data_IF_592026944656
#
_entry.id   IF_592026944656
#
_cell.length_a   1.000
_cell.length_b   1.000
_cell.length_c   1.000
_cell.angle_alpha   90.00
_cell.angle_beta   90.00
_cell.angle_gamma   90.00
#
_symmetry.space_group_name_H-M   'P 1'
#
loop_
_entity.id
_entity.type
_entity.pdbx_description
1 polymer ?
#
# COMPACT_ATOMS: atom_id res chain seq x y z
N UNK A 1 4.38 2.27 26.27
CA UNK A 1 3.88 0.50 25.84
C UNK A 1 2.41 0.69 26.71
N UNK A 2 2.13 0.92 28.21
CA UNK A 2 1.03 1.04 28.86
C UNK A 2 0.15 1.60 28.33
N UNK A 3 0.27 2.79 28.27
CA UNK A 3 -0.22 4.07 27.39
C UNK A 3 -1.35 3.59 26.15
N UNK A 4 -0.60 2.44 25.18
CA UNK A 4 -0.64 2.53 23.87
C UNK A 4 -1.45 1.00 24.16
N UNK A 5 -1.08 0.27 24.65
CA UNK A 5 -2.13 -1.22 25.28
C UNK A 5 -3.52 -0.59 26.06
N UNK A 6 -3.60 0.19 26.32
CA UNK A 6 -4.90 0.83 26.95
C UNK A 6 -5.80 1.40 26.40
N UNK A 7 -5.13 2.15 25.08
CA UNK A 7 -5.54 2.89 24.07
C UNK A 7 -6.18 1.94 22.98
N UNK A 8 -5.24 0.89 22.41
CA UNK A 8 -5.70 -0.14 22.10
C UNK A 8 -6.76 -1.15 22.69
N UNK A 9 -6.81 -1.50 24.01
CA UNK A 9 -7.91 -1.65 24.23
C UNK A 9 -9.14 -1.39 24.27
N UNK A 10 -9.49 0.36 23.92
CA UNK A 10 -10.51 1.08 24.07
C UNK A 10 -11.18 0.87 23.28
N UNK A 11 -9.91 1.27 22.08
CA UNK A 11 -10.34 1.09 20.73
C UNK A 11 -10.80 -0.24 19.99
N UNK A 12 -10.60 -1.34 20.66
CA UNK A 12 -11.41 -2.47 20.41
C UNK A 12 -12.39 -2.78 20.98
N UNK A 13 -12.87 -2.12 22.35
CA UNK A 13 -13.92 -2.28 22.82
C UNK A 13 -15.40 -1.06 22.47
N UNK A 14 -14.92 -0.39 21.04
CA UNK A 14 -16.12 0.19 20.60
C UNK A 14 -16.99 -0.87 19.75
N UNK A 15 -18.21 -0.15 19.93
CA UNK A 15 -19.39 -1.06 19.21
C UNK A 15 -19.32 -0.77 17.71
N UNK A 16 -19.76 -1.60 17.03
CA UNK A 16 -20.21 -1.52 15.79
C UNK A 16 -20.83 0.27 15.20
N UNK A 17 -21.65 0.83 16.04
CA UNK A 17 -22.10 1.87 15.82
C UNK A 17 -21.07 3.14 15.78
N UNK A 18 -20.57 3.25 16.90
CA UNK A 18 -18.82 3.75 17.19
C UNK A 18 -17.73 3.73 16.56
N UNK A 19 -18.03 3.06 15.52
CA UNK A 19 -16.59 2.20 14.68
C UNK A 19 -16.52 3.92 13.55
N UNK A 20 -17.56 4.44 13.04
CA UNK A 20 -17.30 5.34 12.04
C UNK A 20 -16.60 6.77 13.12
N UNK A 21 -16.92 6.96 14.09
CA UNK A 21 -16.56 7.70 15.24
C UNK A 21 -14.70 8.20 15.43
N UNK A 22 -14.67 6.69 16.05
CA UNK A 22 -13.03 5.97 15.91
C UNK A 22 -12.13 6.28 14.91
N UNK A 23 -13.09 6.08 13.57
CA UNK A 23 -12.33 5.73 12.51
C UNK A 23 -11.66 7.59 11.92
N UNK A 24 -12.82 8.25 12.19
CA UNK A 24 -12.79 9.14 11.81
C UNK A 24 -11.44 10.19 12.63
N UNK A 25 -11.39 10.17 14.37
CA UNK A 25 -10.24 10.67 14.99
C UNK A 25 -9.29 10.12 14.68
N UNK A 26 -8.91 8.78 14.26
CA UNK A 26 -7.83 7.65 13.77
C UNK A 26 -7.22 8.72 12.56
N UNK A 27 -8.03 9.24 11.55
CA UNK A 27 -7.80 9.78 10.63
C UNK A 27 -7.31 11.15 11.02
N UNK A 28 -8.15 12.07 11.71
CA UNK A 28 -7.20 13.41 12.11
C UNK A 28 -5.81 12.65 12.98
N UNK A 29 -6.18 12.00 13.84
CA UNK A 29 -4.76 11.73 14.15
C UNK A 29 -3.48 11.12 13.27
N UNK A 30 -3.84 10.77 11.86
CA UNK A 30 -2.64 10.35 10.93
C UNK A 30 -2.18 11.69 10.39
N UNK A 31 -3.18 12.63 10.11
CA UNK A 31 -2.92 13.53 8.93
C UNK A 31 -1.68 14.89 9.40
N UNK A 32 -0.71 15.44 8.72
CA UNK A 32 0.09 15.87 8.62
C UNK A 32 0.01 17.35 9.63
N UNK A 33 -1.33 17.55 9.96
CA UNK A 33 -1.14 18.66 10.55
C UNK A 33 -0.98 18.27 12.04
N UNK A 34 -1.22 16.95 12.58
CA UNK A 34 -0.98 16.17 14.02
C UNK A 34 0.56 16.10 14.33
N UNK A 35 1.05 16.48 15.35
CA UNK A 35 2.69 16.36 15.65
C UNK A 35 2.69 14.42 15.78
N UNK A 36 3.92 14.34 15.09
CA UNK A 36 4.72 12.67 14.91
C UNK A 36 4.39 11.69 15.59
N UNK A 37 4.26 12.03 17.34
CA UNK A 37 4.05 11.35 18.00
C UNK A 37 2.36 10.80 18.25
N UNK A 38 1.42 11.77 17.52
CA UNK A 38 0.35 11.00 17.47
C UNK A 38 -0.19 10.54 16.25
N UNK A 39 1.19 10.90 14.72
CA UNK A 39 0.44 10.24 13.89
C UNK A 39 1.23 8.60 14.11
N UNK A 40 1.98 8.53 14.42
CA UNK A 40 2.47 7.56 15.28
C UNK A 40 1.66 6.53 16.04
N UNK A 41 0.72 6.96 16.77
CA UNK A 41 -0.02 6.50 17.61
C UNK A 41 -1.40 6.03 17.34
N UNK A 42 -1.81 6.84 16.66
CA UNK A 42 -2.14 6.93 15.56
C UNK A 42 -2.74 5.61 14.85
N UNK A 43 -1.59 5.62 13.79
CA UNK A 43 -1.32 4.40 12.82
C UNK A 43 -0.75 3.11 13.71
N UNK A 44 -0.62 2.96 15.22
CA UNK A 44 -0.45 1.66 15.61
C UNK A 44 -1.78 1.52 16.04
N UNK A 45 -2.65 2.47 16.67
CA UNK A 45 -4.09 1.83 16.78
C UNK A 45 -5.12 1.66 15.46
N UNK A 46 -4.48 1.82 14.58
CA UNK A 46 -5.33 1.33 13.08
C UNK A 46 -4.48 -0.11 12.79
N UNK A 47 -3.28 -0.11 12.84
CA UNK A 47 -2.86 -1.47 13.05
C UNK A 47 -3.18 -2.86 13.99
N UNK A 48 -3.78 -1.77 15.21
CA UNK A 48 -4.19 -3.15 16.41
C UNK A 48 -5.69 -3.35 16.16
N UNK A 49 -6.59 -2.87 15.30
CA UNK A 49 -8.14 -2.76 14.94
C UNK A 49 -8.21 -3.70 13.93
N UNK A 50 -6.92 -3.18 12.73
CA UNK A 50 -6.72 -4.25 11.62
C UNK A 50 -6.53 -5.19 12.32
N UNK A 51 -5.57 -5.59 13.27
CA UNK A 51 -5.11 -6.89 13.41
C UNK A 51 -6.34 -7.75 14.32
N UNK A 52 -7.10 -6.87 15.36
CA UNK A 52 -7.98 -7.78 16.37
C UNK A 52 -9.39 -7.28 16.46
N UNK A 53 -9.84 -6.33 15.30
CA UNK A 53 -11.13 -5.73 15.61
C UNK A 53 -12.06 -7.27 15.22
N UNK A 54 -12.86 -7.58 16.05
CA UNK A 54 -14.19 -8.31 15.87
C UNK A 54 -15.27 -7.96 14.69
N UNK A 55 -15.35 -6.69 14.49
CA UNK A 55 -16.72 -6.21 13.15
C UNK A 55 -15.62 -5.82 12.11
N UNK A 56 -16.36 -6.24 11.50
CA UNK A 56 -16.42 -5.55 9.83
C UNK A 56 -15.79 -4.16 9.40
N UNK A 57 -14.53 -4.37 9.02
CA UNK A 57 -14.25 -3.21 8.81
C UNK A 57 -13.90 -2.43 7.14
N UNK A 58 -15.15 -3.82 6.27
CA UNK A 58 -14.55 -3.34 5.18
C UNK A 58 -15.40 -2.42 4.39
N UNK A 59 -16.13 -1.54 5.15
CA UNK A 59 -16.44 -0.22 4.84
C UNK A 59 -15.51 0.57 4.78
N UNK A 60 -14.79 0.73 5.60
CA UNK A 60 -13.30 1.54 6.48
C UNK A 60 -12.37 1.45 5.53
N UNK A 61 -12.35 0.25 5.19
CA UNK A 61 -10.71 -0.18 4.04
C UNK A 61 -10.60 0.89 3.40
N UNK A 62 -11.32 1.70 2.52
CA UNK A 62 -10.75 2.50 1.28
C UNK A 62 -9.81 3.93 2.80
N UNK A 63 -10.89 4.29 3.63
CA UNK A 63 -10.69 5.73 4.09
C UNK A 63 -9.00 4.99 5.30
N UNK A 64 -9.46 3.88 5.87
CA UNK A 64 -8.12 3.62 6.43
C UNK A 64 -6.60 3.58 5.30
N UNK A 65 -6.81 2.64 4.27
CA UNK A 65 -5.19 2.63 3.36
C UNK A 65 -4.97 4.39 3.19
N UNK A 66 -5.87 5.21 2.62
CA UNK A 66 -6.29 6.91 2.07
C UNK A 66 -4.96 7.21 3.59
N UNK A 67 -5.31 7.05 4.85
CA UNK A 67 -4.63 8.16 5.86
C UNK A 67 -3.53 6.97 6.30
N UNK A 68 -3.40 5.48 6.37
CA UNK A 68 -1.91 5.31 6.49
C UNK A 68 -0.93 5.69 5.16
N UNK A 69 -1.71 5.30 3.82
CA UNK A 69 -1.00 5.73 2.85
C UNK A 69 -0.11 6.93 2.65
N UNK A 70 -1.07 8.24 3.25
CA UNK A 70 -0.63 9.51 2.93
C UNK A 70 0.18 9.91 3.87
N UNK A 71 0.40 9.22 4.87
CA UNK A 71 1.43 9.45 5.92
C UNK A 71 3.22 8.89 4.83
N UNK A 72 3.13 8.93 4.16
CA UNK A 72 4.38 7.53 3.25
C UNK A 72 5.32 8.91 3.13
N UNK A 73 5.45 10.26 2.94
CA UNK A 73 6.04 11.63 2.38
C UNK A 73 6.75 11.72 3.94
N UNK A 74 6.24 11.34 5.03
CA UNK A 74 6.73 12.08 6.45
C UNK A 74 8.21 12.11 6.70
N UNK A 75 8.56 12.88 7.01
CA UNK A 75 10.15 13.56 7.21
C UNK A 75 10.88 12.20 8.22
N UNK A 76 9.64 12.17 9.42
CA UNK A 76 10.23 11.74 10.64
C UNK A 76 10.37 9.85 10.38
N UNK A 77 10.95 8.91 10.31
CA UNK A 77 11.37 7.60 10.10
C UNK A 77 10.27 6.93 10.93
N UNK A 78 10.03 6.65 12.27
CA UNK A 78 8.64 6.47 13.14
C UNK A 78 7.36 6.59 12.37
N UNK A 79 7.39 7.87 12.04
CA UNK A 79 5.95 8.22 11.47
C UNK A 79 5.73 6.88 9.95
N UNK A 80 6.52 6.65 9.08
CA UNK A 80 7.05 5.91 8.23
C UNK A 80 6.42 4.67 8.50
N UNK A 81 7.28 3.87 9.17
CA UNK A 81 7.57 2.67 9.69
C UNK A 81 5.93 2.50 10.12
N UNK A 82 5.33 3.52 11.48
CA UNK A 82 4.43 3.21 12.08
C UNK A 82 3.30 2.86 10.63
N UNK A 83 3.23 3.81 9.75
CA UNK A 83 2.04 3.58 8.64
C UNK A 83 1.98 2.26 7.74
N UNK A 84 3.64 1.85 7.34
CA UNK A 84 4.03 0.47 6.70
C UNK A 84 3.39 -0.14 7.38
N UNK A 85 3.36 -0.27 9.32
CA UNK A 85 3.08 -1.35 10.07
C UNK A 85 1.62 -1.31 10.17
N UNK A 86 0.66 -0.54 9.75
CA UNK A 86 -0.60 -0.21 9.88
C UNK A 86 -1.47 -1.08 8.60
N UNK A 87 -0.75 -0.87 7.41
CA UNK A 87 -0.84 -1.09 5.93
C UNK A 87 -0.96 -2.49 5.68
N UNK A 88 0.41 -3.42 6.65
CA UNK A 88 0.62 -4.76 6.55
C UNK A 88 -0.27 -5.46 7.45
N UNK A 89 -0.66 -4.90 8.91
CA UNK A 89 -1.73 -5.20 9.20
C UNK A 89 -3.02 -5.30 8.47
N UNK A 90 -3.13 -4.05 7.66
CA UNK A 90 -4.85 -4.14 7.02
C UNK A 90 -4.64 -5.23 6.09
N UNK A 91 -3.59 -5.45 5.05
CA UNK A 91 -3.56 -6.10 3.96
C UNK A 91 -3.73 -7.34 5.02
N UNK A 92 -2.98 -8.47 5.94
CA UNK A 92 -2.81 -9.18 6.65
C UNK A 92 -3.96 -9.93 7.41
N UNK A 93 -5.00 -9.29 7.72
CA UNK A 93 -6.58 -8.87 7.94
C UNK A 93 -7.19 -9.52 7.02
N UNK A 94 -7.32 -9.61 5.99
CA UNK A 94 -7.96 -10.00 5.01
C UNK A 94 -7.29 -11.28 4.13
N UNK A 95 -8.40 -12.09 4.06
CA UNK A 95 -7.81 -13.71 3.00
C UNK A 95 -7.85 -13.08 1.94
N UNK A 96 -6.50 -13.71 0.81
CA UNK A 96 -5.65 -13.09 -0.07
C UNK A 96 -6.95 -13.16 -1.05
N UNK A 97 -7.83 -13.50 -1.48
CA UNK A 97 -8.72 -13.48 -2.23
C UNK A 97 -9.22 -12.35 -2.11
N UNK A 98 -9.51 -11.46 -1.10
CA UNK A 98 -9.82 -10.20 -1.17
C UNK A 98 -9.14 -8.78 -1.55
N UNK A 99 -7.61 -9.44 -1.44
CA UNK A 99 -6.52 -8.80 -1.61
C UNK A 99 -6.87 -7.78 -3.24
N UNK A 100 -7.30 -8.45 -4.12
CA UNK A 100 -7.91 -8.01 -5.39
C UNK A 100 -8.44 -6.69 -5.74
N UNK A 101 -9.52 -6.63 -4.59
CA UNK A 101 -9.90 -5.60 -3.95
C UNK A 101 -9.51 -4.16 -3.79
N UNK A 102 -8.18 -4.25 -2.74
CA UNK A 102 -7.54 -3.38 -2.54
C UNK A 102 -6.48 -2.48 -3.74
N UNK A 103 -6.07 -3.05 -4.77
CA UNK A 103 -5.68 -2.91 -6.08
C UNK A 103 -5.42 -1.05 -6.53
N UNK A 104 -6.94 -0.95 -6.74
CA UNK A 104 -7.06 0.70 -7.03
C UNK A 104 -7.21 1.24 -6.03
N UNK A 105 -7.36 1.32 -4.96
CA UNK A 105 -7.49 2.03 -3.68
C UNK A 105 -5.70 2.18 -3.24
N UNK A 106 -5.38 1.23 -2.88
CA UNK A 106 -3.98 1.23 -2.50
C UNK A 106 -3.27 2.28 -4.08
N UNK A 107 -3.45 1.80 -5.44
CA UNK A 107 -2.64 2.56 -6.68
C UNK A 107 -3.22 4.53 -6.34
N UNK A 108 -4.34 4.55 -6.29
CA UNK A 108 -4.82 5.91 -6.37
C UNK A 108 -4.05 6.56 -5.18
N UNK A 109 -4.14 5.98 -4.01
CA UNK A 109 -3.82 6.41 -2.85
C UNK A 109 -1.49 6.82 -2.86
N UNK A 110 -1.01 6.14 -3.32
CA UNK A 110 0.30 5.92 -3.94
C UNK A 110 0.34 7.20 -5.08
N UNK A 111 -0.52 6.93 -5.90
CA UNK A 111 -0.64 8.06 -6.82
C UNK A 111 -0.69 9.57 -6.12
N UNK A 112 -1.94 9.68 -5.69
CA UNK A 112 -2.04 10.84 -4.77
C UNK A 112 -1.01 11.13 -3.86
N UNK A 113 -0.04 11.07 -2.98
CA UNK A 113 0.72 10.68 -1.95
C UNK A 113 1.81 11.38 -2.69
N UNK A 114 2.32 10.76 -3.89
CA UNK A 114 3.24 10.67 -4.88
C UNK A 114 3.26 12.23 -5.46
N UNK A 115 2.42 12.45 -6.52
CA UNK A 115 2.08 13.73 -6.87
C UNK A 115 1.85 15.11 -5.18
N UNK A 116 1.77 15.20 -4.76
CA UNK A 116 1.33 15.40 -3.52
C UNK A 116 3.17 15.89 -2.85
N UNK A 117 3.82 15.06 -2.84
CA UNK A 117 5.27 15.11 -2.55
C UNK A 117 6.07 15.54 -3.24
N UNK A 118 5.56 14.86 -4.29
CA UNK A 118 6.67 16.35 -5.71
C UNK A 118 6.39 17.11 -6.04
N UNK A 119 5.06 17.82 -5.88
CA UNK A 119 4.77 19.26 -5.79
C UNK A 119 5.12 20.20 -4.85
N UNK A 120 5.38 19.43 -3.49
CA UNK A 120 5.81 19.93 -2.56
C UNK A 120 7.78 20.23 -2.54
N UNK A 121 8.37 18.66 -3.10
CA UNK A 121 9.89 19.23 -3.82
C UNK A 121 9.79 20.36 -4.40
N UNK A 122 8.86 20.34 -5.26
CA UNK A 122 9.37 21.33 -6.54
C UNK A 122 9.17 22.64 -5.93
N UNK A 123 8.27 23.11 -5.36
CA UNK A 123 8.14 24.35 -4.60
C UNK A 123 9.38 24.61 -3.34
N UNK A 124 9.87 23.52 -3.09
CA UNK A 124 11.08 23.91 -2.43
C UNK A 124 12.31 23.77 -3.79
N UNK A 125 12.43 23.80 -4.52
CA UNK A 125 13.34 24.23 -5.75
C UNK A 125 14.34 22.65 -6.25
N UNK A 126 13.49 21.81 -6.13
CA UNK A 126 14.15 20.17 -6.90
C UNK A 126 13.93 20.92 -8.38
N UNK A 127 14.96 19.87 -9.03
CA UNK A 127 14.53 19.62 -10.48
C UNK A 127 13.48 19.36 -10.68
N UNK A 128 13.29 19.31 -11.96
CA UNK A 128 11.97 18.50 -12.84
C UNK A 128 12.65 17.21 -13.22
N UNK A 129 13.81 17.21 -13.77
CA UNK A 129 14.36 16.00 -13.86
C UNK A 129 14.72 15.11 -12.57
N UNK A 130 14.93 15.09 -11.27
CA UNK A 130 15.24 14.86 -10.17
C UNK A 130 14.05 13.95 -9.86
N UNK A 131 14.28 12.19 -9.43
CA UNK A 131 13.24 11.40 -9.18
C UNK A 131 12.78 12.06 -8.19
N UNK A 132 11.43 12.03 -7.72
CA UNK A 132 10.30 11.99 -6.40
C UNK A 132 10.80 10.46 -6.02
N UNK A 133 11.67 10.22 -4.68
CA UNK A 133 11.06 8.75 -4.04
C UNK A 133 10.16 9.22 -2.48
N UNK A 134 9.37 7.90 -2.83
CA UNK A 134 8.62 8.03 -1.91
C UNK A 134 9.65 7.72 -0.35
N UNK A 135 9.44 8.23 0.76
CA UNK A 135 10.45 7.77 1.99
C UNK A 135 10.10 6.26 2.66
N UNK A 136 8.77 6.28 2.84
CA UNK A 136 8.42 5.06 3.18
C UNK A 136 8.57 3.93 2.44
N UNK A 137 8.58 4.22 0.89
CA UNK A 137 8.65 2.87 0.14
C UNK A 137 10.04 2.38 -0.06
N UNK A 138 10.90 3.27 0.57
CA UNK A 138 12.45 3.30 0.66
C UNK A 138 12.63 2.47 2.03
N UNK A 139 12.12 2.72 3.08
CA UNK A 139 12.45 1.82 4.40
C UNK A 139 12.00 -0.02 4.23
N UNK A 140 13.14 -0.27 4.79
CA UNK A 140 13.75 -1.93 5.03
C UNK A 140 12.13 -2.82 4.43
N UNK A 141 11.85 -3.21 3.81
CA UNK A 141 10.48 -4.19 3.57
C UNK A 141 9.31 -3.38 2.82
N UNK A 142 9.20 -1.59 2.58
CA UNK A 142 8.39 -0.71 2.33
C UNK A 142 7.04 -1.00 1.55
N UNK A 143 7.80 -1.83 0.44
CA UNK A 143 7.21 -2.65 -0.74
C UNK A 143 6.39 -4.08 -0.42
N UNK A 144 6.68 -4.46 0.65
CA UNK A 144 5.97 -5.86 0.75
C UNK A 144 4.35 -6.01 1.01
N UNK A 145 3.55 -4.89 1.62
CA UNK A 145 2.61 -5.22 1.32
C UNK A 145 1.46 -4.57 -0.43
N UNK A 146 2.23 -3.79 -0.60
CA UNK A 146 2.00 -3.49 -2.18
C UNK A 146 2.13 -4.18 -2.75
N UNK A 147 3.68 -4.94 -2.97
CA UNK A 147 3.89 -6.07 -3.77
C UNK A 147 3.14 -7.56 -3.92
N UNK A 148 2.46 -7.73 -2.54
CA UNK A 148 1.67 -8.71 -2.00
C UNK A 148 0.27 -8.78 -2.63
N UNK A 149 0.06 -7.60 -2.60
CA UNK A 149 -1.77 -6.66 -3.35
C UNK A 149 -1.94 -7.11 -4.49
N UNK A 150 -0.70 -6.19 -5.38
CA UNK A 150 -0.68 -6.33 -7.16
C UNK A 150 -0.15 -7.69 -7.85
N UNK A 151 0.68 -8.44 -7.13
CA UNK A 151 1.16 -9.95 -7.83
C UNK A 151 -0.58 -10.71 -7.66
N UNK A 152 -1.39 -10.52 -6.34
CA UNK A 152 -2.36 -11.17 -6.09
C UNK A 152 -3.12 -10.75 -7.44
N UNK A 153 -3.21 -9.50 -7.55
CA UNK A 153 -4.33 -8.75 -8.27
C UNK A 153 -3.87 -9.62 -10.04
N UNK A 154 -2.23 -9.39 -10.21
CA UNK A 154 -1.79 -9.76 -11.32
C UNK A 154 -1.75 -11.50 -11.68
N UNK A 155 -1.80 -12.00 -10.75
CA UNK A 155 -2.04 -13.59 -11.09
C UNK A 155 -3.34 -14.21 -10.70
N UNK A 156 -4.19 -13.47 -10.23
CA UNK A 156 -5.24 -14.31 -9.84
C UNK A 156 -6.86 -13.16 -10.67
N UNK A 157 -6.58 -12.16 -11.08
CA UNK A 157 -7.46 -11.09 -11.64
C UNK A 157 -8.15 -11.39 -13.20
N UNK A 158 -9.34 -10.76 -13.04
CA UNK A 158 -9.21 -10.47 -14.42
C UNK A 158 -8.21 -9.68 -15.47
N UNK A 159 -8.52 -10.00 -16.60
CA UNK A 159 -7.87 -9.09 -18.00
C UNK A 159 -6.98 -7.85 -17.76
N UNK A 160 -8.57 -6.84 -17.07
CA UNK A 160 -8.04 -5.79 -16.39
C UNK A 160 -8.02 -5.61 -15.42
N UNK A 161 -7.98 -6.37 -14.24
CA UNK A 161 -7.47 -6.42 -12.84
C UNK A 161 -5.80 -6.96 -13.03
N UNK A 162 -6.03 -7.84 -13.95
CA UNK A 162 -4.21 -7.95 -13.77
C UNK A 162 -3.60 -6.70 -14.98
N UNK A 163 -4.48 -6.17 -15.47
CA UNK A 163 -3.45 -5.04 -16.28
C UNK A 163 -3.24 -3.48 -15.43
N UNK A 164 -4.24 -3.09 -14.39
CA UNK A 164 -4.52 -2.28 -13.26
C UNK A 164 -2.89 -2.82 -12.37
N UNK A 165 -3.11 -4.31 -12.03
CA UNK A 165 -1.90 -4.26 -11.24
C UNK A 165 -0.63 -4.47 -11.63
N UNK A 166 -0.32 -4.79 -13.30
CA UNK A 166 0.68 -4.50 -13.97
C UNK A 166 1.11 -2.83 -13.80
N UNK A 167 0.31 -1.94 -14.04
CA UNK A 167 0.28 -0.60 -14.20
C UNK A 167 0.85 -0.64 -12.93
N UNK A 168 -0.17 -0.58 -11.42
CA UNK A 168 0.54 -0.15 -10.01
C UNK A 168 1.71 -0.34 -9.91
N UNK A 169 2.22 -1.60 -9.85
CA UNK A 169 3.70 -1.99 -9.73
C UNK A 169 4.56 -1.61 -10.25
N UNK A 170 4.42 -1.38 -11.58
CA UNK A 170 5.72 -0.11 -12.20
C UNK A 170 5.26 1.34 -11.63
N UNK A 171 4.57 1.87 -11.59
CA UNK A 171 4.22 3.21 -10.78
C UNK A 171 4.86 3.42 -8.93
N UNK A 172 4.49 1.97 -8.27
CA UNK A 172 5.49 1.43 -7.06
C UNK A 172 6.74 1.43 -6.92
N UNK A 173 7.50 0.80 -8.30
CA UNK A 173 8.77 0.93 -8.39
C UNK A 173 9.07 2.03 -8.72
N UNK A 174 8.77 2.74 -9.45
CA UNK A 174 9.03 4.16 -10.13
C UNK A 174 9.60 5.28 -8.85
N UNK A 175 8.51 4.89 -7.76
CA UNK A 175 9.37 6.05 -7.10
C UNK A 175 9.28 5.26 -5.39
N UNK A 176 10.56 4.21 -6.07
CA UNK A 176 11.09 3.08 -5.10
C UNK A 176 12.97 3.40 -5.67
N UNK A 177 13.53 3.49 -4.51
CA UNK A 177 14.59 3.23 -4.27
C UNK A 177 15.34 1.89 -4.97
N UNK A 178 15.91 1.78 -5.79
CA UNK A 178 16.86 0.58 -6.12
C UNK A 178 17.27 -0.51 -5.36
N UNK A 179 17.68 0.48 -3.93
CA UNK A 179 18.17 -0.47 -3.07
C UNK A 179 17.12 -1.01 -2.30
N UNK A 180 16.07 -0.29 -1.82
CA UNK A 180 15.06 -1.29 -1.36
C UNK A 180 13.88 -2.13 -2.27
N UNK A 181 14.24 -1.82 -3.80
CA UNK A 181 13.39 -2.67 -4.70
C UNK A 181 14.11 -3.87 -4.53
N UNK A 182 15.37 -3.97 -4.57
CA UNK A 182 16.26 -5.31 -4.76
C UNK A 182 16.03 -6.84 -4.13
N UNK A 183 15.01 -6.54 -2.78
CA UNK A 183 14.91 -8.01 -1.93
C UNK A 183 13.72 -8.40 -3.09
N UNK A 184 13.15 -7.63 -4.28
CA UNK A 184 11.18 -8.14 -4.41
C UNK A 184 11.48 -8.26 -5.73
N UNK A 185 12.56 -8.23 -6.35
CA UNK A 185 12.68 -8.01 -7.96
C UNK A 185 12.47 -9.91 -8.69
N UNK A 186 13.12 -10.22 -8.13
CA UNK A 186 13.13 -12.00 -8.65
C UNK A 186 11.61 -12.17 -8.08
N UNK A 187 10.80 -11.89 -6.69
CA UNK A 187 9.01 -12.07 -6.80
C UNK A 187 8.27 -11.39 -7.71
N UNK A 188 9.18 -10.38 -8.09
CA UNK A 188 8.15 -9.35 -9.57
C UNK A 188 8.45 -9.92 -10.51
N UNK A 189 9.64 -9.90 -10.82
CA UNK A 189 9.67 -10.23 -12.23
C UNK A 189 9.06 -11.41 -12.96
N UNK A 190 9.09 -12.68 -12.57
CA UNK A 190 8.77 -14.02 -12.22
C UNK A 190 7.34 -13.98 -13.21
N UNK A 191 6.20 -13.51 -12.13
CA UNK A 191 4.83 -13.11 -12.81
C UNK A 191 4.79 -12.39 -14.05
N UNK A 192 5.69 -11.45 -13.81
CA UNK A 192 5.45 -10.63 -15.08
C UNK A 192 5.69 -11.17 -16.18
N UNK A 193 7.13 -11.56 -16.37
CA UNK A 193 7.05 -12.69 -17.61
C UNK A 193 5.73 -13.45 -18.07
N UNK A 194 5.85 -14.40 -17.07
CA UNK A 194 4.69 -15.44 -17.63
C UNK A 194 3.46 -14.48 -18.15
N UNK A 195 2.72 -13.85 -17.24
CA UNK A 195 1.71 -12.75 -17.75
C UNK A 195 1.87 -12.40 -19.52
N UNK A 196 3.19 -11.69 -19.77
CA UNK A 196 3.72 -11.41 -21.12
C UNK A 196 4.06 -12.72 -21.79
N UNK A 197 4.44 -13.74 -21.24
CA UNK A 197 4.19 -15.14 -22.21
C UNK A 197 2.91 -15.53 -22.86
N UNK A 198 2.22 -15.39 -21.76
CA UNK A 198 0.58 -15.79 -21.71
C UNK A 198 -0.17 -14.76 -23.29
N UNK A 199 0.25 -13.53 -22.75
CA UNK A 199 -0.44 -12.91 -24.03
C UNK A 199 0.29 -12.89 -25.88
N UNK A 200 1.60 -13.59 -25.79
CA UNK A 200 1.95 -14.13 -26.96
C UNK A 200 2.08 -15.86 -26.90
N UNK A 201 0.92 -16.43 -27.31
CA UNK A 201 0.98 -17.72 -27.44
C UNK A 201 1.52 -17.92 -28.69
N UNK A 202 2.43 -18.06 -28.85
CA UNK A 202 3.26 -19.57 -30.11
C UNK A 202 2.46 -18.75 -31.51
N UNK A 203 2.40 -17.63 -32.17
CA UNK A 203 2.71 -17.88 -33.73
C UNK A 203 3.62 -18.58 -34.63
N UNK A 204 4.31 -19.26 -33.78
CA UNK A 204 5.37 -20.13 -34.68
C UNK A 204 4.87 -21.42 -34.80
N UNK A 205 3.65 -21.65 -35.13
CA UNK A 205 3.30 -23.38 -35.30
C UNK A 205 2.55 -23.03 -36.71
N UNK A 206 2.98 -23.26 -37.90
CA UNK A 206 2.64 -23.61 -38.75
C UNK A 206 2.84 -25.19 -39.46
N UNK A 207 1.89 -25.89 -38.93
CA UNK A 207 1.88 -27.39 -39.60
C UNK A 207 1.79 -27.47 -41.14
N UNK A 208 2.67 -27.08 -41.44
CA UNK A 208 2.82 -27.16 -43.52
C UNK A 208 3.55 -27.15 -44.29
N UNK A 209 5.01 -27.38 -44.11
CA UNK A 209 5.67 -27.63 -44.82
C UNK A 209 6.34 -29.01 -45.01
N UNK A 210 5.49 -29.35 -45.62
CA UNK A 210 5.98 -31.21 -45.87
C UNK A 210 7.49 -31.33 -46.66
N UNK A 211 8.31 -31.91 -46.81
CA UNK A 211 9.35 -32.64 -47.54
C UNK A 211 9.01 -33.85 -47.50
#
# INVERSE_FOLDING_TARGET
DALVGAAGAIALAVEEDGLHFLIQELGSGTSAKAAAHVRVAAAALIETLCANCAHDLSTYHTSLIGNLIGMFHADEPPVLRAALRGLDALVKSLPKERHALLVTTIRTSIADVSAEYRAAQLAAGMSHNEPSLLPALCEKSGLASLVAVYLQGLMTGTPELREQSAAALGEAVNVTSPAALKPFVIQITGPLIRIVGDRFPWQVGHPGLCL
#
